data_IF_460198960973
#
_entry.id   IF_460198960973
#
_cell.length_a   1.000
_cell.length_b   1.000
_cell.length_c   1.000
_cell.angle_alpha   90.00
_cell.angle_beta   90.00
_cell.angle_gamma   90.00
#
_symmetry.space_group_name_H-M   'P 1'
#
loop_
_entity.id
_entity.type
_entity.pdbx_description
1 polymer ?
#
# COMPACT_ATOMS: atom_id res chain seq x y z
N UNK A 1 23.81 -1.44 -64.20
CA UNK A 1 24.19 -0.05 -64.32
C UNK A 1 23.41 1.07 -64.55
N UNK A 2 23.30 2.63 -63.67
CA UNK A 2 24.26 2.46 -62.67
C UNK A 2 23.51 3.22 -61.21
N UNK A 3 24.30 3.40 -60.13
CA UNK A 3 23.97 3.67 -59.07
C UNK A 3 23.89 5.28 -58.87
N UNK A 4 23.09 6.19 -58.19
CA UNK A 4 22.87 7.30 -57.48
C UNK A 4 21.77 7.60 -57.33
N UNK A 5 21.14 8.10 -56.06
CA UNK A 5 23.06 8.79 -54.80
C UNK A 5 21.54 8.86 -53.35
N UNK A 6 21.88 8.02 -52.98
CA UNK A 6 21.47 8.38 -51.14
C UNK A 6 22.29 9.25 -50.35
N UNK A 7 21.27 10.76 -50.60
CA UNK A 7 22.05 12.10 -50.05
C UNK A 7 20.81 12.24 -48.90
N UNK A 8 21.32 11.99 -47.35
CA UNK A 8 21.07 12.20 -45.96
C UNK A 8 20.52 14.09 -46.10
N UNK A 9 18.89 13.49 -45.60
CA UNK A 9 18.64 15.35 -45.08
C UNK A 9 18.27 14.23 -43.40
N UNK A 10 19.72 14.73 -43.32
CA UNK A 10 19.85 15.13 -41.50
C UNK A 10 19.98 16.84 -41.40
N UNK A 11 19.16 17.56 -41.38
CA UNK A 11 18.87 18.37 -41.30
C UNK A 11 19.55 18.56 -39.56
N UNK A 12 20.08 18.62 -38.96
CA UNK A 12 20.30 19.06 -37.34
C UNK A 12 20.00 20.40 -37.53
N UNK A 13 19.23 20.97 -36.36
CA UNK A 13 19.31 22.23 -36.00
C UNK A 13 20.59 22.63 -35.35
N UNK A 14 20.90 24.02 -35.68
CA UNK A 14 22.16 23.92 -35.31
C UNK A 14 22.34 24.13 -33.53
N UNK A 15 23.50 23.60 -33.13
CA UNK A 15 23.55 23.38 -32.04
C UNK A 15 22.93 24.60 -31.05
N UNK A 16 23.61 25.67 -31.80
CA UNK A 16 23.31 27.00 -30.72
C UNK A 16 22.23 27.25 -30.40
N UNK A 17 20.72 26.81 -31.42
CA UNK A 17 19.25 27.33 -31.31
C UNK A 17 18.58 25.84 -30.65
N UNK A 18 19.13 24.80 -30.34
CA UNK A 18 18.91 24.27 -29.75
C UNK A 18 19.20 24.17 -27.90
N UNK A 19 19.96 24.72 -27.74
CA UNK A 19 20.85 25.23 -26.22
C UNK A 19 19.89 26.70 -26.36
N UNK A 20 19.61 27.23 -26.82
CA UNK A 20 18.23 28.65 -26.45
C UNK A 20 17.22 28.37 -26.06
N UNK A 21 16.65 27.10 -27.09
CA UNK A 21 15.27 27.05 -26.63
C UNK A 21 15.22 26.15 -25.00
N UNK A 22 15.78 25.40 -24.94
CA UNK A 22 15.96 24.66 -24.00
C UNK A 22 16.24 25.72 -22.74
N UNK A 23 17.46 26.63 -22.80
CA UNK A 23 17.62 28.02 -21.93
C UNK A 23 16.25 28.61 -21.32
N UNK A 24 15.68 28.85 -22.61
CA UNK A 24 13.89 29.24 -22.75
C UNK A 24 13.19 28.73 -22.00
N UNK A 25 12.83 27.15 -22.10
CA UNK A 25 12.36 26.55 -21.58
C UNK A 25 12.60 26.25 -19.78
N UNK A 26 13.66 26.17 -19.87
CA UNK A 26 14.08 25.90 -18.07
C UNK A 26 13.58 27.87 -17.76
N UNK A 27 13.69 28.37 -18.10
CA UNK A 27 13.83 30.19 -17.60
C UNK A 27 12.33 30.15 -17.21
N UNK A 28 11.03 29.72 -18.17
CA UNK A 28 10.00 29.93 -18.40
C UNK A 28 9.33 29.03 -17.14
N UNK A 29 10.24 28.20 -16.64
CA UNK A 29 9.46 26.80 -15.95
C UNK A 29 10.01 27.06 -14.73
N UNK A 30 11.42 27.93 -14.44
CA UNK A 30 11.53 28.93 -13.36
C UNK A 30 11.08 29.94 -12.84
N UNK A 31 10.20 30.59 -13.94
CA UNK A 31 8.91 31.99 -13.72
C UNK A 31 7.86 31.18 -13.07
N UNK A 32 7.17 30.33 -13.99
CA UNK A 32 5.93 29.52 -13.53
C UNK A 32 5.77 28.96 -11.91
N UNK A 33 7.40 28.35 -11.49
CA UNK A 33 6.84 27.93 -10.12
C UNK A 33 6.89 28.99 -9.48
N UNK A 34 7.91 30.32 -9.93
CA UNK A 34 8.24 31.72 -9.10
C UNK A 34 6.80 32.23 -8.62
N UNK A 35 6.15 32.00 -9.81
CA UNK A 35 5.01 32.81 -9.44
C UNK A 35 4.20 31.81 -8.68
N UNK A 36 3.28 30.79 -8.93
CA UNK A 36 3.17 29.63 -8.50
C UNK A 36 2.65 29.78 -6.77
N UNK A 37 4.65 30.21 -6.28
CA UNK A 37 4.68 30.07 -5.37
C UNK A 37 3.96 31.59 -4.47
N UNK A 38 4.47 32.70 -5.44
CA UNK A 38 3.89 33.85 -5.02
C UNK A 38 2.17 33.89 -4.67
N UNK A 39 1.29 33.35 -5.78
CA UNK A 39 -0.11 33.17 -5.58
C UNK A 39 -0.03 32.32 -4.40
N UNK A 40 0.25 31.13 -4.24
CA UNK A 40 0.26 30.68 -2.95
C UNK A 40 0.21 30.77 -1.95
N UNK A 41 1.49 32.04 -1.31
CA UNK A 41 1.46 32.68 -0.07
C UNK A 41 0.33 33.74 -0.32
N UNK A 42 -0.15 34.42 -1.35
CA UNK A 42 -0.73 35.73 -0.85
C UNK A 42 -2.32 35.00 -0.83
N UNK A 43 -3.39 33.94 -1.04
CA UNK A 43 -4.17 33.49 -0.84
C UNK A 43 -4.01 32.81 0.63
N UNK A 44 -3.02 32.24 1.04
CA UNK A 44 -3.12 31.96 2.36
C UNK A 44 -2.70 33.29 3.35
N UNK A 45 -2.10 34.47 2.66
CA UNK A 45 -2.11 35.55 3.70
C UNK A 45 -3.37 36.48 3.72
N UNK A 46 -4.21 36.13 2.55
CA UNK A 46 -5.95 36.48 2.53
C UNK A 46 -7.25 36.36 3.54
N UNK A 47 -6.29 34.67 3.14
CA UNK A 47 -7.72 33.80 4.33
C UNK A 47 -7.14 34.05 5.59
N UNK A 48 -5.94 34.11 6.11
CA UNK A 48 -5.53 34.51 7.44
C UNK A 48 -6.12 36.10 7.96
N UNK A 49 -6.49 36.68 6.94
CA UNK A 49 -6.68 38.26 7.18
C UNK A 49 -8.23 38.35 7.31
N UNK A 50 -8.72 37.11 6.75
CA UNK A 50 -10.29 37.26 6.77
C UNK A 50 -10.95 36.23 7.83
N UNK A 51 -9.79 35.95 8.81
CA UNK A 51 -9.97 35.32 9.96
C UNK A 51 -10.36 33.61 9.54
N UNK A 52 -10.24 33.21 8.54
CA UNK A 52 -10.04 31.64 8.38
C UNK A 52 -8.43 31.39 8.40
N UNK A 53 -8.29 30.73 9.87
CA UNK A 53 -6.96 29.73 9.57
C UNK A 53 -7.34 28.65 8.40
N UNK A 54 -6.61 28.88 7.72
CA UNK A 54 -6.22 28.23 6.06
C UNK A 54 -6.20 26.81 6.92
N UNK A 55 -7.44 25.44 7.24
CA UNK A 55 -6.89 23.99 7.05
C UNK A 55 -6.54 24.28 5.35
N UNK A 56 -5.58 23.59 5.56
CA UNK A 56 -4.56 23.61 4.14
C UNK A 56 -5.77 22.88 3.63
N UNK A 57 -6.80 22.65 2.87
CA UNK A 57 -6.70 22.15 2.02
C UNK A 57 -5.63 21.21 1.08
N UNK A 58 -5.56 19.97 1.48
CA UNK A 58 -4.35 19.51 1.08
C UNK A 58 -4.68 19.70 -0.90
N UNK A 59 -3.77 19.64 -1.47
CA UNK A 59 -3.72 19.95 -3.07
C UNK A 59 -4.12 19.08 -3.28
N UNK A 60 -5.52 18.94 -3.65
CA UNK A 60 -6.42 17.79 -3.66
C UNK A 60 -6.90 18.10 -5.69
N UNK A 61 -5.45 18.03 -6.13
CA UNK A 61 -5.29 18.01 -7.51
C UNK A 61 -5.49 16.77 -7.82
N UNK A 62 -7.22 17.07 -8.77
CA UNK A 62 -8.05 16.35 -9.37
C UNK A 62 -8.98 15.04 -9.10
N UNK A 63 -9.00 15.76 -7.51
CA UNK A 63 -10.14 15.00 -7.25
C UNK A 63 -11.73 15.93 -7.66
N UNK A 64 -12.55 15.47 -8.29
CA UNK A 64 -14.11 16.05 -8.61
C UNK A 64 -14.51 16.33 -7.17
N UNK A 65 -14.92 17.57 -7.11
CA UNK A 65 -15.25 17.23 -5.33
C UNK A 65 -17.41 17.50 -5.86
N UNK A 66 -17.62 16.62 -5.10
CA UNK A 66 -19.57 16.50 -4.94
C UNK A 66 -19.71 17.66 -4.77
N UNK A 67 -21.01 19.12 -5.31
CA UNK A 67 -21.19 20.03 -4.96
C UNK A 67 -22.59 19.49 -4.65
N UNK A 68 -22.93 19.22 -3.01
CA UNK A 68 -24.37 19.00 -2.18
C UNK A 68 -25.04 19.96 -1.34
N UNK A 69 -26.35 19.88 -1.64
CA UNK A 69 -26.96 20.62 -0.36
C UNK A 69 -26.98 19.70 0.72
N UNK A 70 -26.26 20.54 1.85
CA UNK A 70 -26.32 18.97 3.42
C UNK A 70 -27.92 19.10 3.71
N UNK A 71 -28.95 19.53 3.07
CA UNK A 71 -30.46 18.71 3.40
C UNK A 71 -30.84 19.09 4.75
N UNK A 72 -29.62 19.95 5.40
CA UNK A 72 -30.06 20.51 6.62
C UNK A 72 -30.76 21.84 6.81
N UNK A 73 -29.69 22.48 6.16
CA UNK A 73 -29.53 24.08 6.48
C UNK A 73 -29.58 25.13 4.69
N UNK A 74 -29.37 23.83 3.58
CA UNK A 74 -29.37 24.50 2.52
C UNK A 74 -27.98 25.18 2.23
N UNK A 75 -27.20 24.49 2.95
CA UNK A 75 -25.35 25.08 2.77
C UNK A 75 -24.87 24.13 1.65
N UNK A 76 -23.94 24.87 0.39
CA UNK A 76 -23.51 23.88 -0.46
C UNK A 76 -22.26 23.45 0.13
N UNK A 77 -22.12 22.36 0.71
CA UNK A 77 -21.02 21.36 0.93
C UNK A 77 -20.08 20.86 -0.28
N UNK A 78 -18.74 20.94 -0.23
CA UNK A 78 -17.85 20.88 -1.06
C UNK A 78 -17.23 19.26 -0.34
N UNK A 79 -17.30 17.91 -0.58
CA UNK A 79 -16.95 17.00 -0.36
C UNK A 79 -16.09 16.46 -1.47
N UNK A 80 -15.14 15.62 -1.18
CA UNK A 80 -14.56 14.71 -2.31
C UNK A 80 -15.51 13.31 -2.57
N UNK A 81 -15.25 12.99 -3.88
CA UNK A 81 -16.10 11.63 -3.85
C UNK A 81 -15.45 10.59 -3.18
N UNK A 82 -15.89 9.82 -2.53
CA UNK A 82 -15.51 8.91 -1.40
C UNK A 82 -14.73 7.54 -2.24
N UNK A 83 -15.68 7.19 -3.49
CA UNK A 83 -14.91 6.46 -4.06
C UNK A 83 -14.00 6.48 -5.20
N UNK A 84 -13.99 7.63 -5.98
CA UNK A 84 -12.86 7.77 -6.87
C UNK A 84 -11.77 8.07 -5.71
N UNK A 85 -11.64 8.66 -4.63
CA UNK A 85 -10.70 9.41 -3.91
C UNK A 85 -9.95 8.05 -3.42
N UNK A 86 -10.76 6.84 -3.02
CA UNK A 86 -10.03 5.69 -2.09
C UNK A 86 -9.42 5.42 -3.61
N UNK A 87 -9.82 5.17 -5.35
CA UNK A 87 -9.28 4.75 -6.22
C UNK A 87 -8.42 5.31 -6.43
N UNK A 88 -7.81 6.78 -5.98
CA UNK A 88 -7.19 7.58 -6.41
C UNK A 88 -5.70 7.05 -5.36
N UNK A 89 -6.28 6.94 -4.10
CA UNK A 89 -5.00 6.68 -2.89
C UNK A 89 -4.39 5.16 -2.92
N UNK A 90 -5.09 4.49 -3.50
CA UNK A 90 -5.07 3.13 -3.76
C UNK A 90 -3.95 2.81 -4.86
N UNK A 91 -4.63 3.42 -6.18
CA UNK A 91 -3.44 3.46 -6.81
C UNK A 91 -1.74 4.12 -6.80
N UNK A 92 -2.25 5.78 -6.22
CA UNK A 92 -0.77 6.13 -5.60
C UNK A 92 -0.19 5.28 -4.32
N UNK A 93 -0.68 4.22 -3.56
CA UNK A 93 0.03 3.70 -2.85
C UNK A 93 1.11 2.37 -3.74
N UNK A 94 -0.03 1.59 -4.33
CA UNK A 94 0.30 0.76 -5.09
C UNK A 94 1.64 1.39 -6.25
N UNK A 95 1.30 2.44 -6.72
CA UNK A 95 2.79 3.15 -7.49
C UNK A 95 4.44 3.28 -6.79
N UNK A 96 3.84 3.07 -4.75
CA UNK A 96 4.59 3.32 -4.13
C UNK A 96 4.96 5.42 -3.62
N UNK A 97 3.99 5.63 -4.15
CA UNK A 97 3.63 7.08 -3.71
C UNK A 97 2.76 7.36 -2.43
N UNK A 98 3.53 7.12 -1.23
CA UNK A 98 3.12 7.01 -0.14
C UNK A 98 2.44 8.34 0.44
N UNK A 99 3.34 9.72 -0.05
CA UNK A 99 3.22 10.53 0.52
C UNK A 99 1.46 11.17 -0.68
N UNK A 100 1.72 10.62 -1.79
CA UNK A 100 0.09 11.21 -2.46
C UNK A 100 -0.93 10.60 -1.76
N UNK A 101 -0.55 9.39 -1.30
CA UNK A 101 -1.52 8.68 -0.90
C UNK A 101 -2.27 9.00 0.24
N UNK A 102 -1.31 9.29 1.18
CA UNK A 102 -1.15 9.80 2.63
C UNK A 102 -2.30 11.11 2.73
N UNK A 103 -1.88 12.11 2.09
CA UNK A 103 -2.36 13.38 1.30
C UNK A 103 -3.63 13.28 1.43
N UNK A 104 -4.27 12.59 0.72
CA UNK A 104 -5.82 11.78 -0.16
C UNK A 104 -6.55 11.79 1.24
N UNK A 105 -6.00 10.32 2.03
CA UNK A 105 -6.31 9.38 2.93
C UNK A 105 -6.91 9.97 4.12
N UNK A 106 -5.61 11.19 4.58
CA UNK A 106 -6.15 12.08 5.43
C UNK A 106 -7.18 13.24 5.30
N UNK A 107 -6.95 13.79 3.87
CA UNK A 107 -8.22 14.57 3.50
C UNK A 107 -9.87 13.87 3.65
N UNK A 108 -9.87 12.10 2.69
CA UNK A 108 -11.06 11.27 3.22
C UNK A 108 -11.52 11.20 4.70
N UNK A 109 -10.31 11.65 5.69
CA UNK A 109 -10.90 11.16 6.86
C UNK A 109 -11.10 12.65 7.48
N UNK A 110 -10.94 13.68 7.05
CA UNK A 110 -11.92 15.36 7.93
C UNK A 110 -13.15 14.93 7.07
N UNK A 111 -13.79 14.29 6.09
CA UNK A 111 -14.87 14.83 5.72
C UNK A 111 -15.49 12.67 6.25
N UNK A 112 -15.14 11.91 6.43
CA UNK A 112 -15.36 10.55 6.71
C UNK A 112 -14.87 10.38 7.64
N UNK A 113 -15.59 10.86 9.34
CA UNK A 113 -14.43 10.80 10.60
C UNK A 113 -15.00 9.17 11.11
N UNK A 114 -13.85 8.19 11.48
CA UNK A 114 -14.62 6.78 11.69
C UNK A 114 -14.71 6.07 10.88
N UNK A 115 -14.22 6.64 9.12
CA UNK A 115 -14.78 5.32 8.22
C UNK A 115 -13.70 4.22 8.06
N UNK A 116 -14.03 2.92 8.55
CA UNK A 116 -13.12 1.91 8.78
C UNK A 116 -12.42 1.32 7.52
N UNK A 117 -12.83 1.99 6.65
CA UNK A 117 -12.07 1.31 5.11
C UNK A 117 -10.92 2.78 5.06
N UNK A 118 -11.57 3.75 5.53
CA UNK A 118 -10.05 5.15 5.28
C UNK A 118 -9.58 4.87 6.32
N UNK A 119 -9.61 4.19 7.84
CA UNK A 119 -8.50 4.25 8.55
C UNK A 119 -7.85 2.95 8.69
N UNK A 120 -8.36 2.03 7.73
CA UNK A 120 -7.44 0.38 7.59
C UNK A 120 -6.41 0.86 6.32
N UNK A 121 -7.06 1.82 5.24
CA UNK A 121 -6.10 2.39 4.12
C UNK A 121 -4.77 3.12 4.93
N UNK A 122 -5.08 3.94 5.84
CA UNK A 122 -3.85 4.38 6.52
C UNK A 122 -3.43 3.72 7.04
N UNK A 123 -3.98 2.72 7.98
CA UNK A 123 -2.83 1.69 8.65
C UNK A 123 -1.98 0.95 7.72
N UNK A 124 -2.74 0.48 6.43
CA UNK A 124 -2.10 -0.42 5.91
C UNK A 124 -0.60 0.69 5.08
N UNK A 125 -1.07 1.84 4.78
CA UNK A 125 0.02 3.25 4.35
C UNK A 125 0.67 3.11 5.17
N UNK A 126 0.93 3.24 6.58
CA UNK A 126 1.78 3.47 7.08
C UNK A 126 2.61 1.81 7.67
N UNK A 127 1.82 1.01 7.91
CA UNK A 127 2.90 -0.52 7.78
C UNK A 127 3.78 -0.84 6.78
N UNK A 128 3.05 -0.58 5.29
CA UNK A 128 4.14 -0.50 4.19
C UNK A 128 4.89 0.56 4.21
N UNK A 129 5.09 1.73 4.93
CA UNK A 129 6.29 2.92 5.21
C UNK A 129 7.33 2.70 6.05
N UNK A 130 6.85 1.31 6.95
CA UNK A 130 7.37 1.06 8.17
C UNK A 130 7.04 1.65 9.16
N UNK A 131 6.02 2.59 9.22
CA UNK A 131 5.65 3.30 10.27
C UNK A 131 4.48 2.83 11.10
N UNK A 132 4.99 1.43 11.80
CA UNK A 132 3.91 0.21 12.43
C UNK A 132 3.31 1.17 13.83
N UNK A 133 4.09 2.02 14.36
CA UNK A 133 3.27 2.57 15.17
C UNK A 133 2.12 3.25 15.35
N UNK A 134 2.44 3.96 14.05
CA UNK A 134 1.04 4.85 13.27
C UNK A 134 0.24 3.72 12.93
N UNK A 135 0.61 2.48 12.00
CA UNK A 135 -0.59 1.68 11.64
C UNK A 135 -1.24 1.07 12.27
N UNK A 136 -0.60 1.06 13.84
CA UNK A 136 -1.40 0.35 15.23
C UNK A 136 -2.65 1.21 15.50
N UNK A 137 -1.86 2.18 15.60
CA UNK A 137 -2.90 3.71 16.08
C UNK A 137 -4.55 3.44 15.07
N UNK A 138 -4.36 3.37 13.95
CA UNK A 138 -5.50 3.27 12.93
C UNK A 138 -6.04 1.51 13.04
N UNK A 139 -5.42 0.73 12.94
CA UNK A 139 -6.42 -0.43 13.79
C UNK A 139 -6.91 -0.18 14.85
N UNK A 140 -6.05 -0.27 16.09
CA UNK A 140 -6.66 0.10 17.20
C UNK A 140 -8.23 1.02 17.28
N UNK A 141 -7.83 2.13 16.73
CA UNK A 141 -9.51 3.03 16.12
C UNK A 141 -10.41 2.16 15.66
N UNK A 142 -10.18 1.12 14.98
CA UNK A 142 -11.27 0.20 14.17
C UNK A 142 -11.84 -0.46 15.29
N UNK A 143 -10.76 -1.34 16.01
CA UNK A 143 -11.43 -2.10 17.08
C UNK A 143 -11.24 -2.02 18.59
N UNK A 144 -11.55 -0.18 18.37
CA UNK A 144 -12.38 0.23 19.78
C UNK A 144 -13.95 0.23 19.55
N UNK A 145 -14.40 0.03 18.04
CA UNK A 145 -15.65 0.02 17.47
C UNK A 145 -16.17 -1.09 17.49
N UNK A 146 -15.12 -1.75 16.70
CA UNK A 146 -15.68 -3.36 16.17
C UNK A 146 -14.75 -4.07 16.45
N UNK A 147 -14.61 -4.64 18.36
CA UNK A 147 -13.17 -5.23 18.66
C UNK A 147 -13.11 -6.79 18.43
N UNK A 148 -14.14 -7.35 16.97
CA UNK A 148 -14.34 -8.65 16.01
C UNK A 148 -14.10 -8.47 15.06
N UNK A 149 -13.43 -6.77 14.80
CA UNK A 149 -12.88 -7.00 13.22
C UNK A 149 -11.65 -7.97 13.01
N UNK A 150 -12.03 -8.76 11.95
CA UNK A 150 -11.30 -9.96 11.73
C UNK A 150 -9.68 -9.54 10.68
N UNK A 151 -9.86 -7.85 10.20
CA UNK A 151 -9.17 -7.53 8.89
C UNK A 151 -8.12 -6.68 9.98
N UNK A 152 -8.72 -6.15 10.96
CA UNK A 152 -7.69 -4.98 11.55
C UNK A 152 -7.16 -6.01 12.47
N UNK A 153 -7.38 -6.95 13.49
CA UNK A 153 -7.12 -7.84 14.46
C UNK A 153 -5.59 -8.50 13.82
N UNK A 154 -5.85 -8.76 12.47
CA UNK A 154 -4.65 -9.02 11.47
C UNK A 154 -4.00 -8.11 11.44
N UNK A 155 -3.94 -7.36 11.25
CA UNK A 155 -3.18 -6.49 10.52
C UNK A 155 -2.54 -5.65 12.04
N UNK A 156 -3.04 -5.58 12.94
CA UNK A 156 -2.38 -4.58 14.55
C UNK A 156 -1.26 -6.11 15.06
N UNK A 157 -1.91 -7.28 14.82
CA UNK A 157 -0.80 -8.17 15.39
C UNK A 157 0.19 -8.13 14.31
N UNK A 158 0.04 -8.23 12.95
CA UNK A 158 1.34 -7.97 11.94
C UNK A 158 2.27 -6.85 12.23
N UNK A 159 1.80 -5.33 12.82
CA UNK A 159 1.87 -4.19 13.17
C UNK A 159 2.45 -4.27 14.54
N UNK A 160 2.20 -5.32 15.54
CA UNK A 160 2.75 -5.21 16.67
C UNK A 160 3.99 -6.45 16.78
N UNK A 161 4.18 -7.33 15.64
CA UNK A 161 5.18 -8.17 15.23
C UNK A 161 6.21 -7.66 14.73
N UNK A 162 6.31 -6.70 13.77
CA UNK A 162 7.42 -6.03 13.87
C UNK A 162 7.68 -4.97 14.06
N UNK A 163 7.16 -4.30 15.40
CA UNK A 163 7.48 -3.74 16.60
C UNK A 163 8.52 -4.42 17.64
N UNK A 164 8.34 -5.99 17.33
CA UNK A 164 8.94 -6.66 18.19
C UNK A 164 8.22 -6.76 19.60
N UNK A 165 7.02 -6.59 19.68
CA UNK A 165 5.65 -6.91 20.74
C UNK A 165 5.27 -7.97 20.38
N UNK A 166 5.39 -9.04 20.66
CA UNK A 166 5.22 -10.75 20.34
C UNK A 166 3.83 -10.89 20.96
N UNK A 167 3.77 -10.76 22.25
CA UNK A 167 3.01 -11.16 23.13
C UNK A 167 1.79 -10.38 23.22
N UNK A 168 1.71 -9.17 22.50
CA UNK A 168 0.43 -8.55 22.38
C UNK A 168 -0.21 -9.06 20.62
N UNK A 169 1.20 -9.00 20.10
CA UNK A 169 0.94 -9.77 18.28
C UNK A 169 0.31 -11.17 18.70
N UNK A 170 0.51 -11.56 19.65
CA UNK A 170 0.01 -13.49 19.72
C UNK A 170 -1.35 -13.34 20.21
N UNK A 171 -1.81 -12.75 21.10
CA UNK A 171 -3.04 -12.19 21.52
C UNK A 171 -3.57 -11.90 20.80
N UNK A 172 -3.49 -11.34 20.09
CA UNK A 172 -4.77 -10.45 19.09
C UNK A 172 -4.59 -11.65 17.48
N UNK A 173 -3.72 -12.16 17.80
CA UNK A 173 -4.00 -13.83 16.20
C UNK A 173 -4.65 -14.34 16.70
N UNK A 174 -4.37 -15.08 18.12
CA UNK A 174 -5.35 -16.06 18.93
C UNK A 174 -6.98 -15.58 18.75
N UNK A 175 -7.23 -14.61 18.82
CA UNK A 175 -8.82 -14.13 18.80
C UNK A 175 -9.14 -14.42 17.36
N UNK A 176 -8.24 -13.76 16.17
CA UNK A 176 -8.06 -14.02 14.53
C UNK A 176 -9.07 -15.73 14.97
N UNK A 177 -7.96 -15.99 15.34
CA UNK A 177 -8.03 -18.25 15.50
C UNK A 177 -9.47 -18.52 15.69
N UNK A 178 -9.68 -17.86 17.31
CA UNK A 178 -11.25 -17.71 17.42
C UNK A 178 -12.39 -17.61 16.86
N UNK A 179 -12.62 -16.64 16.42
CA UNK A 179 -13.32 -16.24 15.01
C UNK A 179 -13.35 -16.77 13.97
N UNK A 180 -12.19 -16.93 13.69
CA UNK A 180 -12.09 -18.79 11.97
C UNK A 180 -11.29 -19.44 12.61
N UNK A 181 -11.96 -20.30 13.07
CA UNK A 181 -11.54 -21.79 13.34
C UNK A 181 -11.03 -22.99 12.34
N UNK A 182 -11.49 -22.52 11.77
CA UNK A 182 -11.78 -23.23 9.87
C UNK A 182 -10.30 -23.15 9.49
N UNK A 183 -9.89 -21.72 9.15
CA UNK A 183 -9.09 -20.87 8.89
C UNK A 183 -7.71 -21.35 8.95
N UNK A 184 -6.48 -21.98 8.12
CA UNK A 184 -5.19 -21.61 8.27
C UNK A 184 -4.47 -21.21 8.50
N UNK A 185 -4.40 -19.42 7.84
CA UNK A 185 -3.76 -17.99 7.90
C UNK A 185 -3.96 -17.60 8.97
N UNK A 186 -4.40 -18.03 10.43
CA UNK A 186 -4.17 -17.63 11.96
C UNK A 186 -3.07 -18.40 12.42
N UNK A 187 -2.87 -19.62 12.28
CA UNK A 187 -2.34 -20.74 12.41
C UNK A 187 -0.99 -20.24 11.81
N UNK A 188 -0.84 -19.88 10.42
CA UNK A 188 0.64 -19.76 9.98
C UNK A 188 1.38 -18.40 10.47
N UNK A 189 0.15 -17.23 10.26
CA UNK A 189 0.57 -16.11 11.52
C UNK A 189 1.50 -16.28 12.64
N UNK A 190 0.33 -17.38 13.75
CA UNK A 190 0.91 -17.60 14.90
C UNK A 190 2.63 -18.25 14.76
N UNK A 191 2.36 -19.48 13.76
CA UNK A 191 3.92 -19.45 13.50
C UNK A 191 4.65 -19.03 13.60
N UNK A 192 4.93 -17.84 12.63
CA UNK A 192 5.73 -17.08 12.04
C UNK A 192 6.13 -16.14 13.64
N UNK A 193 4.75 -15.59 14.34
CA UNK A 193 5.09 -14.91 15.44
C UNK A 193 5.92 -15.89 16.38
N UNK A 194 5.27 -16.66 17.08
CA UNK A 194 6.21 -17.56 18.02
C UNK A 194 7.72 -17.67 17.44
N UNK A 195 7.73 -18.19 16.09
CA UNK A 195 9.70 -18.39 15.92
C UNK A 195 10.03 -17.38 15.63
N UNK A 196 9.81 -15.66 15.47
CA UNK A 196 10.30 -14.47 16.21
C UNK A 196 10.39 -13.96 17.27
N UNK A 197 9.50 -14.68 18.20
CA UNK A 197 10.01 -15.18 19.65
C UNK A 197 10.80 -16.15 19.93
N UNK A 198 11.16 -16.86 19.45
CA UNK A 198 12.44 -17.51 19.47
C UNK A 198 11.29 -18.93 20.18
N UNK A 199 10.17 -18.67 20.47
CA UNK A 199 9.36 -20.06 20.95
C UNK A 199 9.33 -21.46 19.78
N UNK A 200 10.26 -21.67 19.62
CA UNK A 200 10.22 -22.93 18.33
C UNK A 200 9.27 -23.99 18.64
N UNK A 201 8.98 -24.56 19.54
CA UNK A 201 7.77 -25.41 20.40
C UNK A 201 6.43 -25.09 19.62
N UNK A 202 6.34 -23.99 19.93
CA UNK A 202 4.62 -23.30 19.59
C UNK A 202 4.91 -22.88 17.94
N UNK A 203 5.90 -22.26 17.39
CA UNK A 203 5.39 -22.07 16.33
C UNK A 203 5.37 -23.37 15.56
N UNK A 204 6.19 -24.62 15.54
CA UNK A 204 6.32 -25.68 14.92
C UNK A 204 4.47 -26.37 14.59
N UNK A 205 3.95 -26.35 16.05
CA UNK A 205 2.03 -26.85 16.65
C UNK A 205 1.59 -26.30 16.08
N UNK A 206 1.52 -24.50 15.56
CA UNK A 206 0.79 -23.88 14.85
C UNK A 206 0.99 -24.00 13.38
N UNK A 207 2.33 -24.30 13.50
CA UNK A 207 2.23 -24.95 11.53
C UNK A 207 1.91 -26.12 11.26
N UNK A 208 2.30 -27.05 11.91
CA UNK A 208 1.25 -28.51 11.64
C UNK A 208 -0.06 -28.48 11.64
N UNK A 209 -0.16 -27.67 12.60
CA UNK A 209 -1.99 -27.29 12.77
C UNK A 209 -2.26 -26.85 11.29
N UNK A 210 -1.92 -25.44 10.91
CA UNK A 210 -1.94 -25.18 9.43
C UNK A 210 -1.87 -26.16 8.42
N UNK A 211 -0.92 -26.58 8.22
CA UNK A 211 -0.84 -27.89 7.33
C UNK A 211 -1.52 -28.85 7.45
N UNK A 212 -2.30 -29.35 8.65
CA UNK A 212 -3.22 -30.09 8.84
C UNK A 212 -4.95 -29.65 7.91
N UNK A 213 -5.02 -28.04 8.42
CA UNK A 213 -6.49 -27.77 7.82
C UNK A 213 -6.27 -27.67 6.24
N UNK A 214 -4.85 -27.15 5.87
CA UNK A 214 -4.84 -27.28 3.85
C UNK A 214 -4.51 -28.23 3.97
N UNK A 215 -4.90 -30.04 4.11
CA UNK A 215 -4.95 -31.27 3.54
C UNK A 215 -3.44 -31.50 3.22
N UNK A 216 -2.63 -31.52 3.90
CA UNK A 216 -1.01 -31.63 3.94
C UNK A 216 0.22 -30.78 3.00
N UNK A 217 -1.24 -30.17 1.62
CA UNK A 217 0.29 -29.43 0.96
C UNK A 217 0.23 -27.70 1.60
N UNK A 218 1.26 -27.45 1.21
CA UNK A 218 1.73 -26.11 1.75
C UNK A 218 2.45 -25.53 0.58
N UNK A 219 2.53 -26.18 -0.68
CA UNK A 219 3.28 -25.71 -2.05
C UNK A 219 2.47 -23.98 -2.63
N UNK A 220 1.20 -23.60 -2.27
CA UNK A 220 0.91 -22.45 -2.87
C UNK A 220 1.15 -21.12 -1.56
N UNK A 221 2.17 -21.98 -0.41
CA UNK A 221 2.46 -21.10 0.48
C UNK A 221 3.86 -20.89 0.59
N UNK A 222 4.69 -21.63 -0.01
CA UNK A 222 5.93 -21.64 -0.10
C UNK A 222 6.84 -19.90 -0.27
N UNK A 223 6.26 -19.49 -1.01
CA UNK A 223 6.87 -17.88 -0.82
C UNK A 223 6.44 -16.67 -0.30
N UNK A 224 5.39 -17.58 0.65
CA UNK A 224 4.79 -16.15 1.62
C UNK A 224 6.36 -16.08 2.33
N UNK A 225 6.41 -14.79 2.64
CA UNK A 225 8.03 -13.92 3.61
C UNK A 225 7.59 -14.53 5.06
N UNK A 226 6.58 -14.33 5.17
CA UNK A 226 6.22 -15.45 7.27
C UNK A 226 6.40 -16.43 6.87
N UNK A 227 6.95 -17.50 5.88
CA UNK A 227 7.13 -18.83 6.58
C UNK A 227 8.75 -19.01 5.87
N UNK A 228 9.43 -18.13 5.46
CA UNK A 228 10.91 -18.07 5.21
C UNK A 228 11.72 -18.11 6.68
N UNK A 229 11.65 -18.01 7.31
CA UNK A 229 11.93 -18.51 8.34
C UNK A 229 11.85 -19.00 8.63
N UNK A 230 10.52 -20.18 9.06
CA UNK A 230 10.14 -21.75 8.74
C UNK A 230 10.99 -22.39 8.26
N UNK A 231 11.04 -21.95 7.19
CA UNK A 231 12.13 -22.59 5.93
C UNK A 231 13.64 -22.79 6.30
N UNK A 232 14.05 -21.78 7.17
CA UNK A 232 15.52 -22.36 7.29
C UNK A 232 15.22 -23.20 8.54
N UNK A 233 14.29 -23.72 8.77
CA UNK A 233 14.41 -24.61 10.01
C UNK A 233 14.83 -26.14 9.37
N UNK A 234 15.62 -26.82 9.25
CA UNK A 234 15.57 -28.31 8.19
C UNK A 234 14.66 -29.33 8.44
N UNK A 235 13.95 -29.10 9.78
CA UNK A 235 13.15 -30.15 10.22
C UNK A 235 11.45 -29.46 8.91
N UNK A 236 11.93 -28.67 9.19
CA UNK A 236 10.21 -27.99 8.72
C UNK A 236 10.24 -27.53 6.61
N UNK A 237 11.69 -27.44 6.40
CA UNK A 237 11.88 -27.15 4.92
C UNK A 237 11.48 -28.20 4.60
N UNK A 238 11.53 -29.35 4.65
CA UNK A 238 11.29 -30.49 3.57
C UNK A 238 9.62 -30.87 3.67
N UNK A 239 8.99 -30.23 4.82
CA UNK A 239 7.49 -29.80 4.68
C UNK A 239 6.82 -28.85 3.94
N UNK A 240 7.44 -28.07 3.49
CA UNK A 240 7.11 -26.39 2.99
C UNK A 240 7.69 -26.60 1.11
N UNK A 241 9.11 -27.17 1.00
CA UNK A 241 9.63 -27.60 -0.35
C UNK A 241 8.62 -28.11 -1.11
N UNK A 242 8.57 -27.54 -2.68
CA UNK A 242 7.89 -28.02 -3.62
C UNK A 242 8.72 -29.46 -3.52
N UNK A 243 8.02 -30.35 -3.65
CA UNK A 243 8.23 -32.15 -4.15
C UNK A 243 9.43 -31.97 -5.46
N UNK A 244 10.29 -32.46 -5.31
CA UNK A 244 11.46 -32.27 -6.90
C UNK A 244 10.73 -33.20 -8.01
N UNK A 245 10.17 -32.24 -8.61
CA UNK A 245 9.57 -32.93 -9.60
C UNK A 245 8.44 -31.82 -9.97
N UNK A 246 8.17 -30.73 -9.19
CA UNK A 246 6.64 -29.86 -9.72
C UNK A 246 6.83 -29.14 -10.96
N UNK A 247 8.07 -28.32 -11.41
CA UNK A 247 8.23 -27.28 -12.16
C UNK A 247 8.96 -27.44 -13.37
N UNK A 248 9.71 -28.66 -13.20
CA UNK A 248 10.73 -29.03 -14.69
C UNK A 248 9.98 -29.76 -15.28
N UNK A 249 8.56 -30.39 -15.53
CA UNK A 249 8.18 -30.72 -16.50
C UNK A 249 7.16 -29.90 -17.63
N UNK A 250 6.90 -28.56 -16.99
CA UNK A 250 5.95 -27.63 -18.36
C UNK A 250 6.54 -27.02 -18.61
N UNK A 251 7.75 -26.88 -19.31
CA UNK A 251 8.65 -25.86 -19.83
C UNK A 251 9.26 -26.24 -20.90
N UNK A 252 9.36 -27.98 -20.87
CA UNK A 252 9.85 -28.97 -21.71
C UNK A 252 9.02 -29.49 -22.79
N UNK A 253 7.77 -29.41 -22.52
CA UNK A 253 6.92 -29.59 -23.56
C UNK A 253 5.73 -28.74 -24.41
N UNK A 254 6.53 -27.55 -24.33
CA UNK A 254 6.26 -26.52 -25.20
C UNK A 254 7.26 -26.30 -26.50
N UNK A 255 8.29 -26.69 -26.24
CA UNK A 255 9.28 -26.72 -27.75
C UNK A 255 9.06 -28.26 -28.41
N UNK A 256 8.53 -28.90 -28.42
CA UNK A 256 8.53 -30.15 -29.50
C UNK A 256 6.94 -30.19 -29.67
N UNK A 257 6.65 -29.74 -30.61
CA UNK A 257 5.42 -30.09 -32.02
C UNK A 257 4.70 -28.96 -32.47
N UNK A 258 5.17 -28.36 -33.63
CA UNK A 258 4.35 -27.88 -34.44
C UNK A 258 5.24 -28.19 -35.92
N UNK A 259 4.05 -28.93 -36.81
CA UNK A 259 4.26 -30.12 -37.94
C UNK A 259 5.13 -28.97 -38.74
#
# INVERSE_FOLDING_TARGET
MNSTTARSLRQGFPLAVSIAILAFVILISVILMSLRSIFEKRDQDEARRAGFEPVMLPRLLDSEYIISDDGVSGEIVFQPDFGRSVLMAENAFNAGDFIRAEDILRSLLLFFPGSPTVERMLGNLFYSSGRYTDAERFYQSILKRNPSDLVSLNNIAMAQGMLGRFADAIENMKKVQELNPESAIPDLNLAALYSKADDRPLARKHFETARRKLGGSLEGLSFDPCLRELLMESELRDQIAPLPGSEKEKTEVREGHAP
#
